data_IF_995441805743
#
_entry.id   IF_995441805743
#
_cell.length_a   1.000
_cell.length_b   1.000
_cell.length_c   1.000
_cell.angle_alpha   90.00
_cell.angle_beta   90.00
_cell.angle_gamma   90.00
#
_symmetry.space_group_name_H-M   'P 1'
#
loop_
_entity.id
_entity.type
_entity.pdbx_description
1 polymer ?
#
# COMPACT_ATOMS: atom_id res chain seq x y z
N UNK A 1 -33.45 1.64 14.67
CA UNK A 1 -31.70 1.13 13.50
C UNK A 1 -30.56 1.55 14.57
N UNK A 2 -30.17 -0.02 15.14
CA UNK A 2 -29.37 0.01 16.18
C UNK A 2 -27.64 0.16 15.19
N UNK A 3 -27.10 1.47 15.86
CA UNK A 3 -25.90 1.46 15.21
C UNK A 3 -25.05 -0.09 15.77
N UNK A 4 -24.15 -0.86 14.78
CA UNK A 4 -23.49 -1.41 14.99
C UNK A 4 -21.89 -1.20 15.31
N UNK A 5 -20.74 -1.73 16.00
CA UNK A 5 -19.85 -1.05 16.82
C UNK A 5 -18.67 -1.48 15.57
N UNK A 6 -17.90 -0.31 15.62
CA UNK A 6 -16.70 -0.19 14.38
C UNK A 6 -15.95 -1.62 14.41
N UNK A 7 -15.91 -2.71 15.75
CA UNK A 7 -14.74 -3.75 15.57
C UNK A 7 -15.43 -4.58 15.28
N UNK A 8 -16.83 -4.75 14.52
CA UNK A 8 -17.10 -5.89 13.52
C UNK A 8 -16.78 -5.94 12.02
N UNK A 9 -16.14 -4.55 11.48
CA UNK A 9 -15.45 -4.16 10.33
C UNK A 9 -13.76 -4.97 10.37
N UNK A 10 -13.43 -5.15 11.41
CA UNK A 10 -12.08 -5.31 11.93
C UNK A 10 -12.77 -7.31 11.75
N UNK A 11 -13.07 -7.48 12.28
CA UNK A 11 -13.17 -9.23 12.20
C UNK A 11 -13.02 -10.08 10.77
N UNK A 12 -13.72 -9.50 9.64
CA UNK A 12 -14.15 -10.28 8.59
C UNK A 12 -12.63 -10.58 7.19
N UNK A 13 -11.54 -9.98 8.31
CA UNK A 13 -10.35 -10.24 7.44
C UNK A 13 -9.45 -10.50 7.50
N UNK A 14 -9.44 -11.55 9.15
CA UNK A 14 -8.43 -12.36 9.87
C UNK A 14 -9.25 -13.97 10.49
N UNK A 15 -10.37 -13.77 9.63
CA UNK A 15 -10.93 -15.46 9.89
C UNK A 15 -10.83 -16.44 9.02
N UNK A 16 -9.63 -16.91 8.77
CA UNK A 16 -9.92 -18.25 8.01
C UNK A 16 -8.03 -18.78 8.60
N UNK A 17 -7.71 -19.39 9.81
CA UNK A 17 -7.94 -20.49 10.00
C UNK A 17 -7.92 -21.16 11.46
N UNK A 18 -8.93 -22.25 11.66
CA UNK A 18 -9.29 -23.49 12.48
C UNK A 18 -8.23 -24.12 12.56
N UNK A 19 -7.63 -24.18 13.82
CA UNK A 19 -7.12 -25.51 14.13
C UNK A 19 -6.83 -26.69 13.64
N UNK A 20 -5.45 -26.99 13.40
CA UNK A 20 -5.32 -28.02 13.31
C UNK A 20 -3.97 -28.29 14.08
N UNK A 21 -3.80 -29.03 15.20
CA UNK A 21 -2.65 -29.52 16.26
C UNK A 21 -1.38 -29.77 15.27
N UNK A 22 -0.21 -28.79 15.71
CA UNK A 22 1.10 -29.22 14.90
C UNK A 22 1.96 -29.59 16.52
N UNK A 23 2.60 -30.63 16.84
CA UNK A 23 3.18 -30.40 18.50
C UNK A 23 4.55 -30.05 17.64
N UNK A 24 5.33 -28.83 18.06
CA UNK A 24 6.60 -28.60 18.18
C UNK A 24 7.43 -30.04 18.74
N UNK A 25 8.66 -29.73 17.58
CA UNK A 25 9.68 -30.41 18.05
C UNK A 25 10.73 -30.18 19.58
N UNK A 26 11.03 -30.94 20.06
CA UNK A 26 12.26 -30.61 21.23
C UNK A 26 13.98 -29.89 20.99
N UNK A 27 14.03 -29.23 21.47
CA UNK A 27 15.05 -28.33 21.23
C UNK A 27 16.45 -29.49 21.37
N UNK A 28 17.17 -29.19 20.46
CA UNK A 28 18.74 -29.82 21.13
C UNK A 28 19.61 -28.88 21.34
N UNK A 29 20.19 -29.92 22.55
CA UNK A 29 21.18 -28.62 23.61
C UNK A 29 22.36 -29.08 23.13
N UNK A 30 23.08 -27.13 23.39
CA UNK A 30 23.60 -26.02 23.07
C UNK A 30 25.15 -27.04 23.48
N UNK A 31 25.63 -26.51 22.56
CA UNK A 31 27.20 -26.82 22.41
C UNK A 31 28.14 -25.54 22.36
N UNK A 32 29.06 -25.63 23.18
CA UNK A 32 29.47 -24.36 23.58
C UNK A 32 30.83 -23.58 22.00
N UNK A 33 30.86 -22.44 22.00
CA UNK A 33 31.82 -21.83 21.06
C UNK A 33 32.73 -21.56 21.38
N UNK A 34 34.02 -21.41 20.51
CA UNK A 34 35.19 -21.23 20.30
C UNK A 34 35.55 -20.01 19.37
N UNK A 35 36.08 -19.03 20.01
CA UNK A 35 36.92 -18.07 19.33
C UNK A 35 36.22 -17.01 18.35
N UNK A 36 36.92 -15.48 19.11
CA UNK A 36 36.53 -14.49 18.49
C UNK A 36 37.37 -14.18 17.38
N UNK A 37 36.28 -14.36 15.99
CA UNK A 37 37.38 -13.18 14.98
C UNK A 37 36.38 -12.54 14.40
N UNK A 38 36.84 -11.58 14.49
CA UNK A 38 35.57 -10.49 13.60
C UNK A 38 35.30 -10.65 11.89
N UNK A 39 33.89 -11.05 11.69
CA UNK A 39 33.62 -11.01 10.44
C UNK A 39 33.28 -10.08 9.66
N UNK A 40 34.74 -9.49 8.94
CA UNK A 40 34.54 -8.66 8.20
C UNK A 40 33.07 -8.96 7.34
N UNK A 41 32.00 -7.63 7.27
CA UNK A 41 30.54 -7.96 6.76
C UNK A 41 30.76 -7.99 5.00
N UNK A 42 30.72 -9.05 4.99
CA UNK A 42 30.40 -9.78 3.24
C UNK A 42 29.59 -8.74 2.50
N UNK A 43 29.63 -8.29 1.74
CA UNK A 43 28.72 -7.60 0.68
C UNK A 43 28.03 -7.97 -0.16
N UNK A 44 26.85 -8.42 0.28
CA UNK A 44 25.94 -9.79 -0.50
C UNK A 44 26.08 -8.82 -2.09
N UNK A 45 27.03 -9.59 -2.97
CA UNK A 45 27.36 -9.42 -4.61
C UNK A 45 26.20 -9.55 -5.48
N UNK A 46 24.91 -9.22 -5.00
CA UNK A 46 24.00 -9.59 -5.90
C UNK A 46 24.29 -7.73 -7.19
N UNK A 47 24.09 -8.01 -8.18
CA UNK A 47 24.48 -7.11 -9.32
C UNK A 47 22.86 -6.28 -9.55
N UNK A 48 23.22 -5.18 -9.27
CA UNK A 48 22.00 -4.61 -9.19
C UNK A 48 21.94 -3.67 -11.02
N UNK A 49 20.90 -3.62 -11.58
CA UNK A 49 20.54 -2.57 -12.63
C UNK A 49 21.18 -1.38 -12.29
N UNK A 50 22.17 -0.80 -13.44
CA UNK A 50 22.76 0.48 -12.88
C UNK A 50 21.97 2.11 -13.06
N UNK A 51 21.30 2.20 -13.77
CA UNK A 51 20.56 2.95 -14.10
C UNK A 51 19.30 2.98 -12.95
N UNK A 52 19.00 2.39 -12.12
CA UNK A 52 18.41 2.36 -10.80
C UNK A 52 18.71 1.66 -9.84
N UNK A 53 20.22 2.14 -9.63
CA UNK A 53 21.09 1.95 -8.14
C UNK A 53 20.53 2.58 -6.79
N UNK A 54 20.40 3.85 -7.17
CA UNK A 54 19.77 4.84 -6.18
C UNK A 54 18.32 3.97 -5.46
N UNK A 55 17.87 3.31 -5.81
CA UNK A 55 16.43 2.77 -5.80
C UNK A 55 16.72 1.45 -4.47
N UNK A 56 18.25 0.74 -4.91
CA UNK A 56 18.35 -0.49 -3.93
C UNK A 56 19.05 0.19 -2.55
N UNK A 57 19.12 1.51 -2.66
CA UNK A 57 19.51 1.75 -1.00
C UNK A 57 17.91 1.35 -0.11
N UNK A 58 18.44 0.06 0.56
CA UNK A 58 17.55 -0.71 1.92
C UNK A 58 16.48 -1.36 1.49
N UNK A 59 16.39 -2.40 2.22
CA UNK A 59 16.53 -3.61 2.36
C UNK A 59 17.81 -4.68 2.78
N UNK A 60 18.28 -4.23 4.05
CA UNK A 60 19.17 -5.20 4.80
C UNK A 60 18.33 -6.78 4.92
N UNK A 61 18.91 -7.43 3.61
CA UNK A 61 18.07 -8.91 3.60
C UNK A 61 18.18 -9.78 5.24
N UNK A 62 19.23 -9.05 6.29
CA UNK A 62 19.40 -9.63 7.67
C UNK A 62 18.00 -9.40 8.50
N UNK A 63 17.36 -8.52 8.42
CA UNK A 63 16.32 -8.29 9.03
C UNK A 63 15.38 -9.52 9.72
N UNK A 64 15.26 -10.07 8.79
CA UNK A 64 14.32 -11.69 9.40
C UNK A 64 15.46 -12.12 10.56
N UNK A 65 16.33 -11.90 10.52
CA UNK A 65 17.45 -13.30 11.85
C UNK A 65 17.71 -11.83 12.46
N UNK A 66 17.46 -10.52 12.36
CA UNK A 66 18.38 -9.37 13.70
C UNK A 66 16.37 -9.25 14.38
N UNK A 67 15.95 -10.35 14.73
CA UNK A 67 14.33 -9.74 15.35
C UNK A 67 15.00 -9.54 16.96
N UNK A 68 16.17 -9.58 17.22
CA UNK A 68 16.40 -9.44 18.86
C UNK A 68 17.02 -7.99 19.14
N UNK A 69 16.14 -7.01 19.66
CA UNK A 69 16.85 -5.70 19.77
C UNK A 69 17.49 -5.19 18.91
N UNK A 70 16.49 -4.24 18.18
CA UNK A 70 16.30 -2.65 17.59
C UNK A 70 16.12 -2.16 19.17
N UNK A 71 17.42 -1.72 20.11
CA UNK A 71 17.62 -0.98 20.83
C UNK A 71 16.51 0.68 20.33
N UNK A 72 15.05 0.70 21.35
CA UNK A 72 14.51 2.45 21.04
C UNK A 72 13.05 1.73 20.06
N UNK A 73 13.22 0.74 19.59
CA UNK A 73 11.99 0.48 18.41
C UNK A 73 10.80 -0.37 19.28
N UNK A 74 9.77 0.17 19.27
CA UNK A 74 8.46 -0.08 19.60
C UNK A 74 7.85 -1.62 19.10
N UNK A 75 7.51 -2.69 19.93
CA UNK A 75 7.19 -4.08 19.48
C UNK A 75 6.58 -3.77 18.61
N UNK A 76 4.89 -2.92 18.60
CA UNK A 76 4.08 -2.78 17.50
C UNK A 76 4.53 -3.05 16.02
N UNK A 77 5.90 -1.69 15.85
CA UNK A 77 6.60 -1.50 14.78
C UNK A 77 7.35 -2.50 14.40
N UNK A 78 8.04 -2.80 14.98
CA UNK A 78 9.21 -4.16 14.65
C UNK A 78 8.14 -5.39 13.80
N UNK A 79 7.08 -5.81 14.38
CA UNK A 79 6.25 -6.88 13.65
C UNK A 79 5.16 -6.10 12.42
N UNK A 80 5.21 -4.82 12.39
CA UNK A 80 5.13 -4.03 11.35
C UNK A 80 5.69 -4.04 10.27
N UNK A 81 7.38 -4.00 10.78
CA UNK A 81 8.18 -3.89 9.88
C UNK A 81 8.83 -5.51 9.33
N UNK A 82 8.24 -6.21 9.68
CA UNK A 82 8.69 -7.33 9.15
C UNK A 82 6.97 -8.03 7.87
N UNK A 83 5.83 -7.50 8.36
CA UNK A 83 5.02 -7.19 7.45
C UNK A 83 4.97 -6.75 6.33
N UNK A 84 5.52 -5.87 6.84
CA UNK A 84 6.03 -4.83 5.25
C UNK A 84 7.09 -5.38 4.30
N UNK A 85 8.48 -5.91 5.38
CA UNK A 85 9.81 -6.93 4.51
C UNK A 85 8.71 -7.90 3.50
N UNK A 86 8.06 -8.82 4.08
CA UNK A 86 7.65 -9.85 3.78
C UNK A 86 6.48 -9.68 2.88
N UNK A 87 6.35 -8.43 2.60
CA UNK A 87 4.99 -7.53 1.68
C UNK A 87 4.03 -8.82 1.99
N UNK A 88 3.56 -8.82 2.88
CA UNK A 88 1.93 -9.28 3.86
C UNK A 88 1.00 -9.06 3.26
N UNK A 89 1.48 -6.89 3.73
CA UNK A 89 0.91 -6.08 3.46
C UNK A 89 1.21 -5.55 2.38
N UNK A 90 0.75 -5.44 0.93
CA UNK A 90 0.75 -4.56 -0.43
C UNK A 90 0.49 -3.52 -0.44
N UNK A 91 -1.35 -3.35 -0.55
CA UNK A 91 -1.95 -1.91 -0.21
C UNK A 91 -2.20 -0.81 0.11
N UNK A 92 -1.96 0.37 -0.61
CA UNK A 92 -1.42 1.72 0.00
C UNK A 92 -2.58 1.73 1.19
N UNK A 93 -3.62 2.13 1.24
CA UNK A 93 -4.67 2.02 2.41
C UNK A 93 -3.82 1.05 3.60
N UNK A 94 -3.91 -0.43 3.27
CA UNK A 94 -3.61 -1.26 4.25
C UNK A 94 -2.43 -0.61 5.00
N UNK A 95 -1.39 0.07 4.44
CA UNK A 95 -0.17 -0.06 4.71
C UNK A 95 -0.47 1.20 5.58
N UNK A 96 -1.21 2.05 5.31
CA UNK A 96 -1.45 3.56 6.23
C UNK A 96 -2.36 3.07 7.42
N UNK A 97 -3.35 2.06 7.28
CA UNK A 97 -4.20 2.06 8.23
C UNK A 97 -3.02 1.05 9.32
N UNK A 98 -2.20 0.18 8.92
CA UNK A 98 -1.75 -0.79 9.81
C UNK A 98 -0.50 0.32 10.32
N UNK A 99 0.14 1.44 10.04
CA UNK A 99 1.04 2.25 10.19
C UNK A 99 0.18 3.04 11.47
N UNK A 100 -0.62 3.30 11.48
CA UNK A 100 -1.85 4.20 12.38
C UNK A 100 -1.94 3.59 13.46
N UNK A 101 -2.52 2.31 13.46
CA UNK A 101 -2.54 1.30 14.54
C UNK A 101 -1.43 0.90 15.27
N UNK A 102 -0.30 1.08 14.46
CA UNK A 102 0.93 1.28 15.38
C UNK A 102 1.34 1.87 16.20
N UNK A 103 0.90 3.41 15.81
CA UNK A 103 1.21 4.62 16.26
C UNK A 103 0.20 4.27 17.31
N UNK A 104 -1.06 4.19 17.19
CA UNK A 104 -2.00 4.57 18.66
C UNK A 104 -1.09 3.33 19.19
N UNK A 105 -0.79 1.75 19.35
CA UNK A 105 -0.69 0.79 20.37
C UNK A 105 0.60 1.81 21.10
N UNK A 106 1.43 2.43 20.39
CA UNK A 106 2.83 2.88 20.58
C UNK A 106 2.61 4.26 21.36
N UNK A 107 1.40 4.98 21.45
CA UNK A 107 0.79 5.36 22.61
C UNK A 107 0.32 5.65 23.78
N UNK A 108 -0.52 4.47 23.55
CA UNK A 108 -1.19 3.77 24.52
C UNK A 108 -0.08 3.35 25.49
N UNK A 109 1.10 2.38 24.90
CA UNK A 109 1.96 1.90 25.67
C UNK A 109 3.25 3.05 26.57
N UNK A 110 3.42 4.06 25.77
CA UNK A 110 4.30 5.26 26.31
C UNK A 110 4.35 5.37 27.62
N UNK A 111 5.31 5.44 28.26
CA UNK A 111 5.61 6.03 29.54
C UNK A 111 6.36 7.49 29.91
N UNK A 112 6.12 8.70 29.95
CA UNK A 112 7.03 9.56 30.13
C UNK A 112 7.77 9.39 31.21
N UNK A 113 9.41 9.89 30.81
CA UNK A 113 10.31 10.15 31.27
C UNK A 113 9.99 11.68 32.34
N UNK A 114 10.31 11.30 33.93
CA UNK A 114 9.88 12.87 34.53
C UNK A 114 10.62 14.28 33.81
N UNK A 115 12.00 13.60 33.04
CA UNK A 115 12.57 14.57 32.38
C UNK A 115 12.38 15.25 31.50
N UNK A 116 11.56 14.45 30.67
CA UNK A 116 11.42 15.09 29.23
C UNK A 116 9.32 15.45 28.92
N UNK A 117 9.37 16.34 28.57
CA UNK A 117 7.91 16.38 27.90
C UNK A 117 7.32 15.61 26.97
N UNK A 118 5.73 15.39 27.06
CA UNK A 118 5.90 14.09 26.50
C UNK A 118 5.50 14.29 24.82
N UNK A 119 5.43 15.06 24.26
CA UNK A 119 5.53 15.62 22.92
C UNK A 119 6.37 14.93 22.43
N UNK A 120 7.47 15.32 22.93
CA UNK A 120 8.85 15.06 22.30
C UNK A 120 9.49 14.21 22.74
N UNK A 121 8.90 13.16 23.41
CA UNK A 121 9.35 11.92 24.00
C UNK A 121 9.11 11.16 22.86
N UNK A 122 7.29 11.57 22.53
CA UNK A 122 6.53 10.83 21.46
C UNK A 122 7.23 11.21 20.00
N UNK A 123 7.69 11.92 19.81
CA UNK A 123 8.28 12.42 18.54
C UNK A 123 9.44 11.76 18.19
N UNK A 124 10.88 11.22 19.10
CA UNK A 124 11.85 10.52 19.71
C UNK A 124 11.55 9.39 19.22
N UNK A 125 10.85 8.77 19.72
CA UNK A 125 10.36 7.42 20.18
C UNK A 125 9.76 7.05 18.08
N UNK A 126 8.82 7.73 18.02
CA UNK A 126 8.25 7.89 16.88
C UNK A 126 9.35 7.90 15.57
N UNK A 127 10.17 8.57 15.90
CA UNK A 127 11.26 9.14 14.50
C UNK A 127 11.77 7.88 14.73
N UNK A 128 12.55 7.54 15.96
CA UNK A 128 13.16 5.78 15.33
C UNK A 128 12.66 5.05 14.78
N UNK A 129 11.35 4.69 15.39
CA UNK A 129 10.31 4.01 14.99
C UNK A 129 10.04 3.58 12.90
N UNK A 130 10.04 5.23 12.64
CA UNK A 130 9.80 5.42 11.58
C UNK A 130 10.97 5.22 10.31
N UNK A 131 12.07 5.25 10.74
CA UNK A 131 13.47 5.06 10.29
C UNK A 131 13.53 3.92 10.14
N UNK A 132 13.11 2.67 10.93
CA UNK A 132 13.33 1.31 11.17
C UNK A 132 11.98 0.82 9.72
N UNK A 133 10.98 1.31 9.58
CA UNK A 133 10.11 0.96 8.65
C UNK A 133 11.01 1.33 7.64
N UNK A 134 10.91 2.54 7.66
CA UNK A 134 11.64 3.22 5.99
C UNK A 134 12.33 2.14 5.81
N UNK A 135 13.32 1.58 6.39
CA UNK A 135 14.57 0.88 6.08
C UNK A 135 13.99 -0.90 5.77
N UNK A 136 13.01 -1.21 6.22
CA UNK A 136 12.50 -2.58 6.09
C UNK A 136 11.42 -2.47 4.09
N UNK A 137 10.83 -1.46 4.24
CA UNK A 137 10.19 -0.59 3.28
C UNK A 137 9.70 0.88 2.66
N UNK A 138 10.36 1.16 1.50
CA UNK A 138 10.37 2.46 1.49
C UNK A 138 8.08 2.70 1.61
N UNK A 139 8.24 4.27 2.50
CA UNK A 139 6.58 4.20 2.60
C UNK A 139 6.09 4.82 1.20
N UNK A 140 4.70 4.30 1.47
CA UNK A 140 3.53 4.84 0.70
C UNK A 140 3.33 6.44 0.95
N UNK A 141 3.28 7.19 -0.28
CA UNK A 141 2.48 8.75 0.04
C UNK A 141 1.62 8.54 0.90
N UNK A 142 0.71 7.52 0.90
CA UNK A 142 -0.65 7.68 2.10
C UNK A 142 0.04 7.50 3.32
N UNK A 143 1.10 7.40 3.51
CA UNK A 143 1.78 6.89 4.65
C UNK A 143 2.44 7.84 5.47
N UNK A 144 3.04 8.81 4.35
CA UNK A 144 4.14 9.94 4.73
C UNK A 144 3.02 11.07 4.94
N UNK A 145 1.89 10.84 4.09
CA UNK A 145 0.76 12.30 4.28
C UNK A 145 0.59 11.83 5.67
N UNK A 146 0.04 11.08 6.42
CA UNK A 146 -0.45 10.33 7.65
C UNK A 146 0.45 10.53 8.57
N UNK A 147 1.15 10.77 8.48
CA UNK A 147 2.88 10.81 9.22
C UNK A 147 2.77 12.12 9.65
N UNK A 148 2.70 12.99 8.51
CA UNK A 148 2.57 14.33 8.00
C UNK A 148 2.00 15.17 9.15
N UNK A 149 0.62 14.38 8.99
CA UNK A 149 -0.46 15.06 9.45
C UNK A 149 -0.61 14.64 11.14
N UNK A 150 0.26 13.77 11.86
CA UNK A 150 0.22 12.92 12.88
C UNK A 150 1.01 14.18 13.63
N UNK A 151 2.44 14.27 13.00
CA UNK A 151 3.42 15.18 13.54
C UNK A 151 3.01 16.68 13.80
N UNK A 152 1.93 17.08 12.75
CA UNK A 152 1.62 18.39 13.04
C UNK A 152 0.91 18.59 14.66
N UNK A 153 0.26 17.28 15.03
CA UNK A 153 -0.43 17.38 16.19
C UNK A 153 0.43 17.54 17.29
N UNK A 154 1.37 16.91 17.25
CA UNK A 154 2.77 16.95 18.15
C UNK A 154 3.01 18.51 18.44
N UNK A 155 2.65 19.30 17.95
CA UNK A 155 3.11 20.49 18.17
C UNK A 155 2.49 20.95 19.39
N UNK A 156 3.09 21.40 20.24
CA UNK A 156 2.70 22.09 21.43
C UNK A 156 1.79 22.98 21.70
N UNK A 157 0.20 23.08 21.89
CA UNK A 157 -0.21 23.69 22.01
C UNK A 157 -0.78 24.07 22.96
N UNK A 158 -1.14 23.66 24.87
CA UNK A 158 -0.84 24.41 25.81
C UNK A 158 0.30 23.37 26.53
N UNK A 159 1.06 24.02 27.60
CA UNK A 159 1.63 23.18 28.38
C UNK A 159 0.91 22.93 29.73
N UNK A 160 0.05 23.08 29.71
CA UNK A 160 -0.75 22.92 31.28
C UNK A 160 -1.68 21.56 30.94
N UNK A 161 -1.48 20.71 29.88
CA UNK A 161 -2.53 19.66 29.78
C UNK A 161 -1.61 18.55 30.73
N UNK A 162 -2.53 17.74 31.21
CA UNK A 162 -1.69 16.46 31.83
C UNK A 162 -1.43 15.73 30.71
N UNK A 163 -0.44 14.87 30.96
CA UNK A 163 -0.02 13.88 30.01
C UNK A 163 -1.30 12.79 29.64
N UNK A 164 -1.93 12.55 30.44
CA UNK A 164 -3.38 11.37 30.02
C UNK A 164 -4.08 12.43 28.54
N UNK A 165 -4.37 13.67 29.27
CA UNK A 165 -4.83 14.43 28.30
C UNK A 165 -4.48 14.91 27.40
N UNK A 166 -3.26 14.91 26.66
CA UNK A 166 -2.61 14.85 25.69
C UNK A 166 -2.32 13.43 24.87
N UNK A 167 -2.39 12.27 25.72
CA UNK A 167 -2.41 10.87 24.95
C UNK A 167 -3.88 10.85 24.43
N UNK A 168 -4.79 11.26 24.87
CA UNK A 168 -6.19 10.92 24.65
C UNK A 168 -6.51 12.15 23.43
N UNK A 169 -5.75 12.93 23.64
CA UNK A 169 -5.73 13.87 22.41
C UNK A 169 -5.11 13.09 21.33
N UNK A 170 -4.33 12.90 21.45
CA UNK A 170 -3.26 12.56 19.65
C UNK A 170 -4.13 11.13 19.65
N UNK A 171 -4.98 9.94 20.53
CA UNK A 171 -5.52 8.64 20.34
C UNK A 171 -6.77 9.39 19.22
N UNK A 172 -7.49 10.08 20.13
CA UNK A 172 -8.76 10.88 19.16
C UNK A 172 -8.32 11.48 17.95
N UNK A 173 -6.85 12.16 17.61
CA UNK A 173 -6.58 12.30 16.47
C UNK A 173 -6.50 11.57 15.05
N UNK A 174 -5.80 10.39 15.69
CA UNK A 174 -5.46 9.19 14.73
C UNK A 174 -7.47 8.62 14.70
N UNK A 175 -8.24 8.75 15.38
CA UNK A 175 -9.39 7.76 15.54
C UNK A 175 -10.22 9.19 14.14
N UNK A 176 -10.02 10.58 14.49
CA UNK A 176 -10.60 11.27 13.47
C UNK A 176 -10.13 11.39 12.00
N UNK A 177 -8.57 11.21 12.13
CA UNK A 177 -8.52 10.45 10.10
C UNK A 177 -9.17 9.49 9.70
N UNK A 178 -8.89 8.27 10.41
CA UNK A 178 -9.32 6.89 10.00
C UNK A 178 -10.84 7.26 9.97
N UNK A 179 -12.24 7.99 10.29
CA UNK A 179 -12.91 8.13 10.25
C UNK A 179 -13.38 8.92 9.17
N UNK A 180 -12.70 10.04 9.57
CA UNK A 180 -13.27 10.93 8.41
C UNK A 180 -12.31 10.84 7.15
N UNK A 181 -10.73 10.91 7.22
CA UNK A 181 -10.11 11.27 6.07
C UNK A 181 -9.67 9.52 5.44
N UNK A 182 -10.14 8.59 5.73
CA UNK A 182 -10.28 7.52 5.10
C UNK A 182 -11.40 6.61 4.92
N UNK A 183 -12.22 6.43 5.78
CA UNK A 183 -13.60 5.29 5.98
C UNK A 183 -14.44 6.42 5.09
N UNK A 184 -14.92 7.69 5.74
CA UNK A 184 -15.86 8.63 4.99
C UNK A 184 -15.31 8.65 3.60
N UNK A 185 -14.06 9.51 3.44
CA UNK A 185 -13.40 9.42 1.79
C UNK A 185 -14.05 8.24 0.65
N UNK A 186 -13.71 6.92 1.66
CA UNK A 186 -14.40 5.35 0.53
C UNK A 186 -15.69 5.29 0.32
N UNK A 187 -16.23 5.88 1.35
CA UNK A 187 -18.28 6.32 0.77
C UNK A 187 -18.39 7.10 -0.20
N UNK A 188 -17.67 8.14 0.15
CA UNK A 188 -18.16 9.30 -0.81
C UNK A 188 -17.21 8.99 -2.43
N UNK A 189 -16.45 8.39 -2.30
CA UNK A 189 -16.21 7.69 -3.43
C UNK A 189 -16.85 6.81 -4.25
N UNK A 190 -17.10 5.76 -3.33
CA UNK A 190 -18.23 4.83 -3.75
C UNK A 190 -19.56 5.11 -4.22
N UNK A 191 -19.44 6.45 -3.71
CA UNK A 191 -21.14 6.71 -4.02
C UNK A 191 -21.25 7.63 -5.66
N UNK A 192 -19.99 8.49 -5.64
CA UNK A 192 -19.90 8.93 -6.74
C UNK A 192 -19.41 7.77 -8.00
N UNK A 193 -18.63 6.98 -7.68
CA UNK A 193 -18.35 6.34 -8.96
C UNK A 193 -19.40 5.03 -9.17
N UNK A 194 -20.38 4.77 -8.28
CA UNK A 194 -21.58 3.77 -8.25
C UNK A 194 -22.93 4.80 -9.22
N UNK A 195 -22.45 6.19 -9.44
CA UNK A 195 -23.57 6.93 -10.17
C UNK A 195 -22.85 6.44 -11.99
N UNK A 196 -21.85 6.46 -11.81
CA UNK A 196 -21.27 6.50 -13.59
C UNK A 196 -20.72 5.21 -13.70
N UNK A 197 -21.34 3.67 -13.00
CA UNK A 197 -21.94 2.36 -13.14
C UNK A 197 -23.33 2.55 -13.72
N UNK A 198 -23.11 2.17 -14.69
CA UNK A 198 -24.74 2.11 -15.98
C UNK A 198 -24.80 0.23 -15.80
N UNK A 199 -26.23 0.12 -15.93
CA UNK A 199 -26.33 -1.28 -16.61
C UNK A 199 -25.54 -1.97 -17.76
N UNK A 200 -25.52 -3.15 -17.58
CA UNK A 200 -24.97 -3.96 -18.78
C UNK A 200 -23.09 -3.59 -18.69
N UNK A 201 -22.74 -2.69 -17.68
CA UNK A 201 -21.67 -2.37 -18.74
C UNK A 201 -20.42 -3.72 -17.84
N UNK A 202 -19.53 -2.86 -18.92
CA UNK A 202 -18.22 -3.93 -19.24
C UNK A 202 -17.00 -3.11 -18.10
N UNK A 203 -16.86 -3.22 -17.02
CA UNK A 203 -15.91 -2.64 -16.06
C UNK A 203 -14.43 -3.52 -16.33
N UNK A 204 -13.69 -2.95 -16.67
CA UNK A 204 -12.07 -3.10 -16.91
C UNK A 204 -11.07 -2.44 -15.67
N UNK A 205 -10.71 -3.37 -14.84
CA UNK A 205 -9.49 -3.19 -13.35
C UNK A 205 -8.34 -3.56 -13.58
N UNK A 206 -7.36 -3.65 -12.67
CA UNK A 206 -5.77 -4.09 -12.84
C UNK A 206 -5.49 -4.24 -11.50
N UNK A 207 -4.92 -5.25 -11.28
CA UNK A 207 -4.58 -6.10 -9.79
C UNK A 207 -5.32 -5.93 -9.21
N UNK A 208 -4.97 -5.43 -7.70
CA UNK A 208 -5.86 -5.53 -6.55
C UNK A 208 -5.58 -4.38 -5.99
N UNK A 209 -7.12 -3.31 -5.68
CA UNK A 209 -7.35 -2.37 -5.06
C UNK A 209 -8.27 -2.83 -3.96
N UNK A 210 -8.38 -2.25 -2.68
CA UNK A 210 -9.74 -2.42 -2.03
C UNK A 210 -10.65 -1.60 -1.91
N UNK A 211 -10.55 -0.03 -2.66
CA UNK A 211 -11.26 0.92 -3.15
C UNK A 211 -11.94 0.32 -4.05
N UNK A 212 -11.60 -0.21 -5.38
CA UNK A 212 -12.26 -1.33 -6.07
C UNK A 212 -13.32 -2.14 -5.99
N UNK A 213 -12.66 -2.91 -5.22
CA UNK A 213 -13.36 -4.06 -4.81
C UNK A 213 -14.68 -3.58 -3.99
N UNK A 214 -14.55 -2.14 -3.14
CA UNK A 214 -15.39 -1.95 -2.41
C UNK A 214 -16.38 -1.35 -3.07
N UNK A 215 -16.15 -0.68 -4.45
CA UNK A 215 -16.82 0.14 -5.53
C UNK A 215 -18.11 -0.99 -5.73
N UNK A 216 -17.30 -1.92 -6.24
CA UNK A 216 -18.16 -2.91 -7.19
C UNK A 216 -18.97 -3.90 -6.40
N UNK A 217 -18.52 -4.30 -5.25
CA UNK A 217 -19.15 -4.79 -4.32
C UNK A 217 -20.71 -3.91 -4.03
N UNK A 218 -20.39 -2.77 -3.72
CA UNK A 218 -21.74 -1.64 -3.81
C UNK A 218 -22.22 -1.59 -4.82
N UNK A 219 -22.10 -1.37 -5.90
CA UNK A 219 -23.03 -1.65 -7.11
C UNK A 219 -23.80 -3.27 -7.16
N UNK A 220 -23.08 -3.82 -6.68
CA UNK A 220 -23.66 -5.34 -7.04
C UNK A 220 -24.77 -5.09 -5.96
N UNK A 221 -24.82 -4.79 -4.74
CA UNK A 221 -25.30 -4.62 -3.49
C UNK A 221 -26.55 -3.51 -3.98
N UNK A 222 -26.56 -2.50 -4.67
CA UNK A 222 -27.34 -1.99 -5.01
C UNK A 222 -28.32 -1.86 -6.27
N UNK A 223 -27.72 -3.57 -6.51
CA UNK A 223 -29.08 -4.03 -8.00
C UNK A 223 -28.71 -3.69 -9.31
N UNK A 224 -27.30 -3.59 -9.35
CA UNK A 224 -26.76 -3.28 -10.90
C UNK A 224 -26.38 -4.47 -11.30
N UNK A 225 -26.53 -4.81 -12.63
CA UNK A 225 -26.04 -5.93 -13.58
C UNK A 225 -24.76 -5.23 -14.37
N UNK A 226 -23.80 -5.87 -14.07
CA UNK A 226 -22.61 -5.50 -14.77
C UNK A 226 -21.54 -6.53 -14.65
N UNK A 227 -20.75 -7.27 -15.85
CA UNK A 227 -19.48 -7.85 -15.43
C UNK A 227 -18.43 -7.14 -15.67
N UNK A 228 -17.39 -7.57 -14.60
CA UNK A 228 -15.69 -6.94 -14.84
C UNK A 228 -14.67 -8.40 -15.53
N UNK A 229 -13.78 -7.44 -15.77
CA UNK A 229 -12.74 -8.08 -16.67
C UNK A 229 -11.66 -7.47 -15.39
N UNK A 230 -11.01 -8.31 -15.23
CA UNK A 230 -9.70 -8.17 -13.93
C UNK A 230 -8.57 -8.66 -15.18
N UNK A 231 -7.89 -7.34 -15.37
CA UNK A 231 -6.47 -7.48 -15.97
C UNK A 231 -5.09 -7.42 -14.92
N UNK A 232 -4.50 -8.88 -14.92
CA UNK A 232 -3.57 -8.84 -13.77
C UNK A 232 -1.76 -8.88 -14.35
N UNK A 233 -0.70 -8.83 -13.59
CA UNK A 233 0.36 -8.79 -13.96
C UNK A 233 1.21 -10.11 -12.76
N UNK A 234 1.96 -11.02 -13.90
CA UNK A 234 3.37 -11.51 -12.68
C UNK A 234 4.26 -10.41 -12.54
N UNK A 235 4.94 -10.44 -11.36
CA UNK A 235 5.29 -11.48 -10.24
C UNK A 235 3.94 -11.79 -9.68
N UNK A 236 3.21 -10.79 -8.74
CA UNK A 236 2.68 -10.68 -7.70
C UNK A 236 0.94 -11.36 -7.73
N UNK A 237 0.52 -11.25 -9.20
CA UNK A 237 -0.59 -11.64 -9.57
C UNK A 237 -2.15 -11.44 -8.49
N UNK A 238 -1.90 -10.49 -8.15
CA UNK A 238 -2.13 -9.62 -6.97
C UNK A 238 -4.06 -9.82 -7.50
N UNK A 239 -4.34 -9.69 -8.93
CA UNK A 239 -6.24 -9.76 -9.36
C UNK A 239 -6.77 -10.89 -9.09
N UNK A 240 -5.81 -12.45 -8.94
CA UNK A 240 -6.84 -13.25 -8.09
C UNK A 240 -7.14 -13.09 -7.02
N UNK A 241 -6.64 -12.08 -5.89
CA UNK A 241 -7.31 -12.44 -4.87
C UNK A 241 -8.56 -11.21 -5.10
N UNK A 242 -8.74 -9.97 -5.77
CA UNK A 242 -9.81 -9.36 -6.27
C UNK A 242 -10.89 -10.15 -6.94
N UNK A 243 -10.26 -11.25 -7.64
CA UNK A 243 -11.25 -11.91 -8.49
C UNK A 243 -12.24 -12.78 -7.39
N UNK A 244 -11.29 -13.42 -6.73
CA UNK A 244 -11.84 -14.09 -5.58
C UNK A 244 -12.78 -13.52 -4.75
N UNK A 245 -12.88 -12.23 -4.08
CA UNK A 245 -13.51 -11.52 -3.80
C UNK A 245 -14.75 -11.13 -4.73
N UNK A 246 -14.96 -10.90 -5.87
CA UNK A 246 -15.92 -10.59 -6.85
C UNK A 246 -16.86 -11.94 -7.09
N UNK A 247 -15.84 -12.75 -7.19
CA UNK A 247 -16.62 -13.93 -7.68
C UNK A 247 -17.67 -14.87 -5.98
N UNK A 248 -17.11 -14.65 -5.62
CA UNK A 248 -17.79 -14.80 -3.55
C UNK A 248 -18.98 -14.25 -3.71
N UNK A 249 -18.92 -12.68 -4.32
CA UNK A 249 -19.99 -12.19 -4.24
C UNK A 249 -20.59 -12.39 -5.64
N UNK A 250 -20.90 -12.95 -6.52
CA UNK A 250 -21.79 -13.89 -7.50
C UNK A 250 -21.39 -12.26 -8.83
N UNK A 251 -20.49 -11.52 -8.41
CA UNK A 251 -20.25 -10.97 -9.71
C UNK A 251 -19.40 -11.79 -11.02
N UNK A 252 -20.28 -11.98 -12.05
CA UNK A 252 -19.42 -12.03 -13.42
C UNK A 252 -18.09 -11.85 -13.91
N UNK A 253 -17.25 -12.16 -13.64
CA UNK A 253 -15.77 -11.85 -14.01
C UNK A 253 -15.09 -12.86 -14.90
N UNK A 254 -14.25 -12.30 -15.70
CA UNK A 254 -13.40 -12.42 -16.56
C UNK A 254 -11.70 -12.36 -15.61
N UNK A 255 -10.82 -12.69 -16.13
CA UNK A 255 -9.52 -12.44 -16.14
C UNK A 255 -8.75 -13.37 -16.55
N UNK A 256 -7.78 -11.80 -16.85
CA UNK A 256 -7.14 -11.99 -17.84
C UNK A 256 -5.46 -11.50 -17.31
N UNK A 257 -4.55 -11.39 -18.12
CA UNK A 257 -3.01 -10.90 -18.12
C UNK A 257 -2.73 -9.88 -18.74
N UNK A 258 -1.79 -9.09 -18.54
CA UNK A 258 -1.52 -7.88 -19.31
C UNK A 258 -1.64 -7.86 -20.78
N UNK A 259 -0.88 -8.88 -21.19
CA UNK A 259 -0.45 -9.20 -22.72
C UNK A 259 -2.14 -9.19 -23.43
N UNK A 260 -2.91 -8.93 -22.82
CA UNK A 260 -4.29 -9.39 -23.37
C UNK A 260 -5.31 -7.87 -23.01
N UNK A 261 -4.67 -6.88 -23.24
CA UNK A 261 -5.29 -5.82 -23.10
C UNK A 261 -5.89 -5.25 -23.56
N UNK A 262 -5.27 -4.92 -25.49
CA UNK A 262 -5.67 -4.53 -26.48
C UNK A 262 -7.24 -5.51 -26.97
N UNK A 263 -7.09 -6.66 -26.81
CA UNK A 263 -7.92 -7.84 -27.31
C UNK A 263 -9.33 -7.31 -26.60
N UNK A 264 -9.16 -7.33 -24.88
CA UNK A 264 -9.96 -7.30 -24.02
C UNK A 264 -10.54 -5.79 -24.35
N UNK A 265 -10.26 -4.55 -24.78
CA UNK A 265 -10.46 -3.55 -24.20
C UNK A 265 -11.75 -3.26 -25.17
N UNK A 266 -12.02 -4.02 -26.86
CA UNK A 266 -12.85 -3.91 -27.37
C UNK A 266 -14.49 -4.11 -26.70
N UNK A 267 -13.98 -4.85 -25.85
CA UNK A 267 -15.26 -5.57 -24.96
C UNK A 267 -15.59 -4.70 -23.61
N UNK A 268 -14.86 -3.72 -23.67
CA UNK A 268 -14.80 -3.11 -21.80
C UNK A 268 -15.36 -2.12 -22.17
N UNK A 269 -16.70 -1.50 -21.58
CA UNK A 269 -17.15 -0.15 -21.62
C UNK A 269 -16.62 0.92 -20.86
N UNK A 270 -15.70 0.60 -19.79
CA UNK A 270 -14.98 1.45 -19.04
C UNK A 270 -13.59 1.10 -18.42
N UNK A 271 -12.75 1.46 -17.68
CA UNK A 271 -11.62 1.07 -17.23
C UNK A 271 -11.79 1.72 -15.52
N UNK A 272 -11.67 1.21 -14.63
CA UNK A 272 -11.78 1.66 -13.16
C UNK A 272 -10.23 1.47 -12.76
N UNK A 273 -9.24 2.45 -11.99
CA UNK A 273 -8.37 2.50 -11.83
C UNK A 273 -8.28 2.46 -10.15
N UNK A 274 -7.39 1.47 -9.18
CA UNK A 274 -7.45 2.38 -8.17
C UNK A 274 -6.07 3.28 -7.91
N UNK A 275 -5.41 4.06 -7.43
CA UNK A 275 -4.11 4.94 -7.12
C UNK A 275 -3.63 4.56 -6.42
N UNK A 276 -1.76 4.43 -5.93
CA UNK A 276 -1.20 4.46 -5.30
C UNK A 276 -1.16 5.85 -4.60
N UNK A 277 -0.94 7.01 -5.62
CA UNK A 277 -0.90 8.23 -5.14
C UNK A 277 -1.34 9.19 -6.77
N UNK A 278 -1.67 10.28 -6.49
CA UNK A 278 -1.79 11.08 -7.20
C UNK A 278 -0.69 12.56 -7.49
N UNK A 279 0.16 12.53 -8.47
CA UNK A 279 1.00 13.68 -7.89
C UNK A 279 0.82 15.30 -8.75
N UNK A 280 1.26 16.26 -8.34
CA UNK A 280 1.21 17.58 -8.78
C UNK A 280 0.78 17.98 -10.25
N UNK A 281 2.23 16.87 -10.85
CA UNK A 281 1.81 17.64 -12.41
C UNK A 281 0.67 16.75 -12.78
N UNK A 282 -0.50 15.83 -12.44
CA UNK A 282 -1.30 15.35 -12.46
C UNK A 282 -1.14 13.67 -13.20
N UNK A 283 0.50 13.49 -13.25
CA UNK A 283 0.69 11.90 -13.21
C UNK A 283 -0.04 11.33 -12.11
N UNK A 284 -0.50 10.11 -12.85
CA UNK A 284 -1.13 8.66 -11.51
C UNK A 284 0.26 8.03 -11.29
N UNK A 285 0.02 7.87 -10.06
CA UNK A 285 1.02 6.37 -10.06
C UNK A 285 0.26 5.51 -8.91
N UNK A 286 0.22 4.39 -10.18
CA UNK A 286 -0.23 3.10 -9.59
C UNK A 286 0.58 1.94 -10.09
N UNK A 287 0.28 0.61 -9.71
CA UNK A 287 0.93 -0.71 -9.92
C UNK A 287 1.31 -0.81 -11.66
N UNK A 288 2.76 -0.99 -11.43
CA UNK A 288 3.29 -1.40 -12.63
C UNK A 288 2.29 -1.98 -14.21
N UNK A 289 2.04 -1.40 -14.90
CA UNK A 289 1.01 -2.25 -16.02
C UNK A 289 -0.03 -1.24 -16.05
N UNK A 290 -0.25 0.03 -14.97
CA UNK A 290 -2.08 0.79 -15.49
C UNK A 290 -1.10 1.72 -16.43
N UNK A 291 -0.05 2.30 -16.39
CA UNK A 291 0.15 3.12 -17.86
C UNK A 291 0.10 2.86 -18.86
N UNK A 292 0.35 1.29 -19.40
CA UNK A 292 -0.20 0.52 -20.37
C UNK A 292 -1.30 0.05 -20.31
N UNK A 293 -2.45 -0.37 -19.65
CA UNK A 293 -3.72 -0.12 -19.73
C UNK A 293 -4.31 0.98 -20.29
N UNK A 294 -3.75 2.17 -19.74
CA UNK A 294 -4.60 3.65 -19.93
C UNK A 294 -4.21 3.55 -21.35
N UNK A 295 -3.03 3.74 -21.49
CA UNK A 295 -2.25 3.82 -22.95
C UNK A 295 -3.70 3.08 -23.84
N UNK A 296 -3.38 1.58 -23.78
CA UNK A 296 -4.87 0.91 -24.77
C UNK A 296 -6.10 1.11 -24.72
N UNK A 297 -6.89 1.76 -23.22
CA UNK A 297 -7.94 2.37 -23.00
C UNK A 297 -8.45 3.73 -24.04
N UNK A 298 -6.98 4.55 -23.98
CA UNK A 298 -7.21 5.78 -24.60
C UNK A 298 -7.25 5.48 -26.43
N UNK A 299 -6.38 4.68 -26.92
CA UNK A 299 -6.24 4.17 -28.39
C UNK A 299 -7.52 3.40 -28.85
N UNK A 300 -8.55 2.91 -27.78
CA UNK A 300 -9.83 2.21 -28.02
C UNK A 300 -10.77 3.40 -27.65
N UNK A 301 -10.32 4.54 -27.39
CA UNK A 301 -11.27 5.95 -26.84
C UNK A 301 -12.71 5.36 -25.38
N UNK A 302 -12.18 4.53 -24.59
CA UNK A 302 -12.14 3.81 -23.66
C UNK A 302 -12.08 4.87 -22.33
N UNK A 303 -13.11 5.34 -21.67
CA UNK A 303 -12.52 6.11 -20.38
C UNK A 303 -12.10 5.56 -18.97
N UNK A 304 -11.08 6.15 -18.87
CA UNK A 304 -10.03 5.94 -18.00
C UNK A 304 -10.42 6.53 -16.74
N UNK A 305 -11.00 6.27 -15.56
CA UNK A 305 -11.74 7.21 -14.30
C UNK A 305 -10.80 6.07 -13.09
N UNK A 306 -10.18 6.59 -12.31
CA UNK A 306 -8.88 6.78 -11.21
C UNK A 306 -9.83 6.95 -10.15
N UNK A 307 -9.78 6.32 -9.47
CA UNK A 307 -10.30 6.52 -8.00
C UNK A 307 -9.70 6.24 -6.90
N UNK A 308 -9.39 7.73 -6.39
CA UNK A 308 -8.05 8.05 -5.60
C UNK A 308 -8.53 8.99 -4.11
N UNK A 309 -8.32 8.52 -3.04
CA UNK A 309 -8.48 9.66 -1.67
C UNK A 309 -7.83 10.67 -1.88
N UNK A 310 -8.41 11.94 -1.20
CA UNK A 310 -7.17 13.27 -1.11
C UNK A 310 -5.76 12.79 -0.64
N UNK A 311 -6.16 12.38 0.79
CA UNK A 311 -4.40 11.99 1.58
C UNK A 311 -3.40 11.45 0.74
N UNK A 312 -3.88 10.69 -0.57
CA UNK A 312 -3.20 10.05 -1.44
C UNK A 312 -2.07 11.43 -2.20
N UNK A 313 -2.77 12.36 -2.18
CA UNK A 313 -1.69 13.53 -2.93
C UNK A 313 -0.82 13.88 -2.93
N UNK A 314 0.54 13.84 -4.08
CA UNK A 314 1.48 14.23 -3.33
C UNK A 314 1.80 15.55 -4.13
N UNK A 315 2.88 16.68 -3.12
CA UNK A 315 3.09 17.38 -4.01
C UNK A 315 3.89 17.34 -4.91
N UNK A 316 4.57 15.99 -4.82
CA UNK A 316 5.96 15.50 -5.51
C UNK A 316 5.49 15.64 -7.28
N UNK A 317 6.20 15.81 -8.07
CA UNK A 317 6.42 15.90 -9.53
C UNK A 317 7.08 14.51 -9.72
N UNK A 318 6.73 13.80 -10.76
CA UNK A 318 7.90 13.03 -11.19
C UNK A 318 7.14 12.37 -12.73
N UNK A 319 8.21 12.10 -13.55
CA UNK A 319 7.75 12.01 -14.89
C UNK A 319 8.03 11.03 -15.56
N UNK A 320 8.71 10.07 -14.81
CA UNK A 320 9.42 9.05 -14.82
C UNK A 320 9.13 7.54 -13.97
N UNK A 321 9.45 6.54 -14.35
CA UNK A 321 8.86 5.26 -13.07
C UNK A 321 10.00 5.22 -12.48
N UNK A 322 11.23 5.75 -12.65
CA UNK A 322 12.73 5.25 -12.22
C UNK A 322 13.32 6.23 -11.03
N UNK A 323 13.09 7.33 -10.98
CA UNK A 323 13.51 8.11 -9.77
C UNK A 323 12.98 7.94 -8.41
N UNK A 324 11.65 7.59 -8.25
CA UNK A 324 10.89 6.94 -7.23
C UNK A 324 10.27 6.04 -7.15
N UNK A 325 10.71 4.66 -6.72
CA UNK A 325 9.86 3.34 -7.10
C UNK A 325 10.09 2.66 -5.73
N UNK A 326 9.57 1.20 -5.79
CA UNK A 326 9.45 0.40 -4.65
C UNK A 326 10.03 -0.69 -5.57
N UNK A 327 11.43 -1.56 -5.27
CA UNK A 327 11.67 -2.21 -5.82
C UNK A 327 11.15 -4.14 -5.06
N UNK A 328 10.31 -4.28 -5.88
CA UNK A 328 10.40 -5.88 -5.70
C UNK A 328 11.15 -6.60 -5.26
N UNK A 329 10.68 -8.11 -5.07
CA UNK A 329 11.97 -8.97 -5.07
C UNK A 329 12.25 -9.56 -6.50
N UNK A 330 13.85 -9.52 -6.72
CA UNK A 330 13.76 -10.38 -8.11
C UNK A 330 13.50 -11.88 -8.25
N UNK A 331 14.12 -12.30 -7.20
CA UNK A 331 13.76 -13.62 -7.03
C UNK A 331 12.36 -14.26 -7.50
N UNK A 332 11.61 -13.74 -7.65
CA UNK A 332 10.29 -13.76 -8.14
C UNK A 332 9.79 -13.76 -9.58
N UNK A 333 11.00 -13.31 -10.23
CA UNK A 333 10.83 -13.36 -11.59
C UNK A 333 11.85 -14.94 -12.03
N UNK A 334 11.94 -15.72 -10.91
CA UNK A 334 12.80 -16.62 -11.99
C UNK A 334 11.89 -17.97 -11.35
N UNK A 335 10.63 -17.60 -10.66
CA UNK A 335 9.71 -18.14 -10.21
C UNK A 335 8.50 -18.76 -11.90
N UNK A 336 8.40 -19.61 -12.13
CA UNK A 336 7.04 -20.54 -13.31
C UNK A 336 6.17 -20.92 -12.35
N UNK A 337 5.14 -20.07 -12.62
CA UNK A 337 3.37 -19.96 -11.80
C UNK A 337 2.95 -21.50 -12.81
N UNK A 338 2.60 -22.71 -11.87
CA UNK A 338 2.28 -23.79 -12.32
C UNK A 338 3.37 -24.40 -13.21
N UNK A 339 4.72 -24.39 -12.91
CA UNK A 339 5.31 -25.63 -13.29
C UNK A 339 6.51 -26.08 -11.87
N UNK A 340 6.51 -27.47 -12.07
CA UNK A 340 7.45 -28.37 -11.34
C UNK A 340 8.87 -28.08 -11.89
N UNK A 341 9.19 -27.18 -13.14
CA UNK A 341 9.87 -27.24 -13.64
C UNK A 341 10.76 -26.02 -13.02
N UNK A 342 11.97 -26.02 -12.80
CA UNK A 342 12.88 -24.60 -12.62
C UNK A 342 12.77 -23.69 -13.73
N UNK A 343 12.59 -22.41 -13.45
CA UNK A 343 12.55 -21.46 -14.85
C UNK A 343 14.01 -21.69 -14.93
N UNK A 344 14.33 -21.72 -16.75
CA UNK A 344 15.66 -21.49 -17.22
C UNK A 344 16.29 -20.03 -17.12
N UNK A 345 16.01 -19.10 -16.21
CA UNK A 345 16.88 -18.33 -15.81
C UNK A 345 17.31 -18.35 -14.63
N UNK A 346 16.90 -19.55 -13.95
CA UNK A 346 17.27 -19.92 -12.29
C UNK A 346 18.89 -20.19 -12.04
N UNK A 347 19.42 -20.73 -13.48
CA UNK A 347 20.36 -20.97 -13.63
C UNK A 347 21.75 -19.74 -13.66
N UNK A 348 20.90 -18.87 -14.13
CA UNK A 348 21.40 -17.40 -14.25
C UNK A 348 21.34 -16.56 -13.62
N UNK A 349 20.71 -16.79 -11.94
CA UNK A 349 20.59 -15.76 -11.06
C UNK A 349 21.69 -15.25 -10.20
N UNK A 350 23.08 -16.14 -10.58
CA UNK A 350 24.33 -15.45 -9.96
C UNK A 350 25.61 -15.11 -11.46
N UNK A 351 24.62 -14.73 -12.46
CA UNK A 351 25.12 -14.85 -13.84
C UNK A 351 25.97 -13.02 -13.79
N UNK A 352 27.42 -12.78 -13.95
CA UNK A 352 27.50 -11.24 -13.96
C UNK A 352 26.88 -10.93 -15.55
N UNK A 353 25.98 -11.51 -16.54
CA UNK A 353 25.97 -10.97 -17.71
C UNK A 353 23.95 -10.81 -17.42
N UNK A 354 23.43 -11.16 -16.43
CA UNK A 354 21.98 -10.85 -16.28
C UNK A 354 21.84 -10.27 -15.26
N UNK A 355 20.82 -8.76 -15.21
CA UNK A 355 20.11 -8.27 -14.10
C UNK A 355 19.11 -8.03 -14.69
N UNK A 356 18.20 -8.66 -13.02
CA UNK A 356 16.75 -8.53 -12.91
C UNK A 356 16.43 -7.38 -12.13
N UNK A 357 15.39 -6.94 -12.91
CA UNK A 357 14.34 -5.61 -12.46
C UNK A 357 13.00 -6.04 -12.17
N UNK A 358 12.65 -5.31 -11.03
CA UNK A 358 10.99 -6.16 -10.66
C UNK A 358 10.52 -4.72 -9.77
N UNK A 359 10.06 -3.51 -10.73
CA UNK A 359 9.51 -2.47 -10.29
C UNK A 359 7.79 -2.89 -9.84
N UNK A 360 7.45 -2.23 -8.63
CA UNK A 360 6.31 -2.27 -8.29
C UNK A 360 5.50 -1.12 -8.82
N UNK A 361 5.80 -0.07 -9.39
CA UNK A 361 5.23 1.23 -9.51
C UNK A 361 5.21 1.45 -10.95
N UNK A 362 4.86 1.98 -11.71
CA UNK A 362 4.75 3.54 -12.73
C UNK A 362 3.85 4.31 -12.74
N UNK A 363 4.22 5.48 -13.56
CA UNK A 363 3.84 6.96 -13.62
C UNK A 363 2.99 6.93 -15.22
N UNK A 364 1.47 7.07 -14.47
CA UNK A 364 0.25 7.30 -15.78
C UNK A 364 0.31 8.78 -16.13
N UNK A 365 0.78 9.32 -17.44
CA UNK A 365 0.73 10.11 -17.74
C UNK A 365 -0.89 10.93 -17.81
N UNK A 366 -0.78 12.26 -17.84
CA UNK A 366 -2.74 12.55 -17.71
C UNK A 366 -3.55 12.90 -18.05
N UNK A 367 -2.90 13.13 -19.60
CA UNK A 367 -3.32 12.56 -20.62
C UNK A 367 -4.56 11.87 -21.34
N UNK A 368 -3.54 10.50 -20.61
CA UNK A 368 -4.66 9.03 -20.64
C UNK A 368 -5.40 8.73 -19.73
N UNK A 369 -5.96 9.89 -18.81
CA UNK A 369 -6.85 9.69 -17.91
C UNK A 369 -8.20 10.76 -17.77
N UNK A 370 -9.39 10.35 -17.80
CA UNK A 370 -10.62 10.88 -18.17
C UNK A 370 -11.24 11.43 -16.64
N UNK A 371 -10.41 10.95 -15.83
CA UNK A 371 -11.01 11.95 -14.67
C UNK A 371 -10.43 11.20 -13.04
N UNK A 372 -10.73 11.63 -12.18
CA UNK A 372 -10.30 11.46 -11.31
C UNK A 372 -11.38 11.39 -9.88
N UNK A 373 -12.37 10.35 -9.69
CA UNK A 373 -13.07 10.17 -8.62
C UNK A 373 -12.20 10.28 -6.87
N UNK A 374 -13.03 11.40 -6.83
CA UNK A 374 -11.86 11.81 -5.09
C UNK A 374 -13.40 12.36 -4.16
N UNK A 375 -13.35 11.96 -2.70
CA UNK A 375 -14.27 12.62 -1.48
C UNK A 375 -15.03 14.00 -1.92
N UNK A 376 -14.52 14.82 -2.59
CA UNK A 376 -15.02 16.51 -2.88
C UNK A 376 -15.73 16.03 -4.51
N UNK A 377 -14.87 15.22 -5.45
CA UNK A 377 -15.77 15.30 -6.76
C UNK A 377 -14.82 13.95 -7.60
N UNK A 378 -15.49 14.01 -8.62
CA UNK A 378 -14.84 13.71 -10.04
C UNK A 378 -14.38 14.89 -10.69
N UNK A 379 -12.93 15.13 -10.51
CA UNK A 379 -12.20 16.36 -11.49
C UNK A 379 -11.37 15.45 -12.43
N UNK A 380 -10.65 16.17 -13.26
CA UNK A 380 -9.56 16.52 -14.12
C UNK A 380 -7.71 16.20 -13.35
N UNK A 381 -7.02 15.30 -13.31
CA UNK A 381 -6.14 15.33 -12.92
C UNK A 381 -5.22 16.47 -12.75
N UNK A 382 -5.27 17.82 -13.72
CA UNK A 382 -5.05 18.69 -13.44
C UNK A 382 -5.06 19.60 -12.01
N UNK A 383 -6.19 19.41 -11.26
CA UNK A 383 -6.93 19.92 -10.37
C UNK A 383 -5.71 19.93 -8.99
N UNK A 384 -5.45 18.61 -8.95
CA UNK A 384 -4.56 18.17 -7.48
C UNK A 384 -3.91 19.17 -6.98
N UNK A 385 -2.91 20.26 -7.15
CA UNK A 385 -2.75 21.54 -6.71
C UNK A 385 -3.35 22.38 -6.25
N UNK A 386 -4.32 22.00 -6.56
CA UNK A 386 -5.65 23.28 -6.33
C UNK A 386 -6.34 22.50 -4.83
N UNK A 387 -6.73 21.23 -5.00
CA UNK A 387 -7.40 20.60 -3.89
C UNK A 387 -6.08 20.57 -2.66
N UNK A 388 -4.88 20.36 -3.10
CA UNK A 388 -3.94 20.26 -1.91
C UNK A 388 -3.75 21.66 -1.15
N UNK A 389 -3.56 22.52 -1.89
CA UNK A 389 -4.07 24.09 -1.41
C UNK A 389 -5.54 24.25 -0.43
N UNK A 390 -6.24 24.06 -0.94
CA UNK A 390 -7.61 24.03 -0.06
C UNK A 390 -7.20 23.32 1.10
N UNK A 391 -7.13 21.89 0.71
CA UNK A 391 -6.92 21.42 1.94
C UNK A 391 -5.84 21.30 3.28
N UNK A 392 -4.71 22.04 2.86
CA UNK A 392 -3.39 22.37 3.60
C UNK A 392 -4.36 24.15 4.42
N UNK A 393 -4.86 24.68 3.80
CA UNK A 393 -5.65 26.05 4.34
C UNK A 393 -6.83 25.61 5.51
N UNK A 394 -7.35 24.60 5.12
CA UNK A 394 -8.04 23.96 6.34
C UNK A 394 -7.69 23.54 7.58
N UNK A 395 -6.12 22.97 7.31
CA UNK A 395 -5.48 22.25 8.24
C UNK A 395 -4.65 23.35 8.94
N UNK A 396 -4.18 24.65 8.39
CA UNK A 396 -3.49 25.56 9.34
C UNK A 396 -4.62 26.38 10.27
#
# INVERSE_FOLDING_TARGET
AKHEPVDKLCGNLVSVTSETDIKLPVAPQAKKLPGKSNPRLKKSSRKHVQWVQHLYSLPNPEYSSKLVNFNGVHPSFVKLGVWYSERVILGSNERCFALLGAIKTLIEDIETPPTQDFYRHVEDMLQSCTNYLQECRPFAVSMSNALRSFKLQLRPVDSSLSDEEKRARLLGAIETYISNDMVKAWDAICLRVNEKIWEEDVILTYGCSSLISKILLRAKNNGKNFSVIIADSRPLLEGRELLRRLVSARIKCSYVLNDHHSSVMKRASKVLVGAHALLTNGCLMSRIGTAQLALAAHNFNKPVLVCCEIYKFSERVQTDSFEYNDIGDPDLLYSVDGSSAPSPLRSYRNSSKLDTLNLLYDITPPYLITGVATESAILPCTSVPAILRINSAENM
#
